data_IF_439465721021
#
_entry.id   IF_439465721021
#
_cell.length_a   1.000
_cell.length_b   1.000
_cell.length_c   1.000
_cell.angle_alpha   90.00
_cell.angle_beta   90.00
_cell.angle_gamma   90.00
#
_symmetry.space_group_name_H-M   'P 1'
#
loop_
_entity.id
_entity.type
_entity.pdbx_description
1 polymer ?
#
# COMPACT_ATOMS: atom_id res chain seq x y z
N UNK A 1 -23.43 -1.23 3.87
CA UNK A 1 -21.57 -1.07 3.13
C UNK A 1 -21.71 0.17 2.39
N UNK A 2 -21.57 1.37 3.34
CA UNK A 2 -20.96 3.00 2.03
C UNK A 2 -19.56 2.86 2.14
N UNK A 3 -18.68 1.86 1.53
CA UNK A 3 -17.40 2.07 1.41
C UNK A 3 -16.84 3.25 0.16
N UNK A 4 -15.91 3.95 0.79
CA UNK A 4 -15.08 4.92 -0.80
C UNK A 4 -13.86 4.13 -0.96
N UNK A 5 -13.74 3.66 -1.17
CA UNK A 5 -12.07 2.53 -1.13
C UNK A 5 -12.93 1.12 -1.31
N UNK A 6 -11.92 0.26 -2.70
CA UNK A 6 -11.85 -0.92 -2.20
C UNK A 6 -10.51 -1.44 -2.37
N UNK A 7 -9.87 -2.58 -2.05
CA UNK A 7 -8.74 -3.33 -1.83
C UNK A 7 -8.64 -4.22 -3.40
N UNK A 8 -7.88 -4.38 -4.53
CA UNK A 8 -7.41 -5.38 -5.29
C UNK A 8 -5.77 -5.64 -5.02
N UNK A 9 -6.23 -7.24 -4.70
CA UNK A 9 -4.90 -7.97 -4.74
C UNK A 9 -4.00 -8.24 -5.74
N UNK A 10 -2.70 -7.74 -6.51
CA UNK A 10 -2.33 -8.17 -7.46
C UNK A 10 -1.98 -9.73 -7.71
N UNK A 11 -1.43 -10.09 -6.20
CA UNK A 11 -1.03 -11.71 -6.30
C UNK A 11 -2.33 -12.42 -6.62
N UNK A 12 -2.75 -12.12 -6.46
CA UNK A 12 -4.49 -13.00 -6.56
C UNK A 12 -5.53 -12.88 -7.58
N UNK A 13 -5.17 -11.87 -7.91
CA UNK A 13 -6.06 -11.60 -9.80
C UNK A 13 -5.49 -11.76 -11.03
N UNK A 14 -5.58 -12.30 -11.66
CA UNK A 14 -4.98 -12.18 -13.27
C UNK A 14 -5.58 -10.04 -13.52
N UNK A 15 -4.81 -10.10 -14.78
CA UNK A 15 -4.94 -8.23 -15.14
C UNK A 15 -6.19 -8.68 -15.91
N UNK A 16 -6.85 -9.48 -16.29
CA UNK A 16 -8.47 -9.33 -16.78
C UNK A 16 -9.20 -9.07 -15.89
N UNK A 17 -9.50 -9.92 -14.48
CA UNK A 17 -10.05 -9.71 -13.21
C UNK A 17 -10.01 -8.23 -12.34
N UNK A 18 -8.71 -7.84 -12.56
CA UNK A 18 -8.57 -6.73 -12.00
C UNK A 18 -8.30 -5.71 -12.99
N UNK A 19 -8.49 -5.44 -13.98
CA UNK A 19 -9.34 -4.35 -14.89
C UNK A 19 -10.93 -4.44 -14.49
N UNK A 20 -11.35 -5.46 -15.01
CA UNK A 20 -12.96 -5.30 -14.24
C UNK A 20 -13.47 -4.89 -13.27
N UNK A 21 -12.67 -5.44 -12.10
CA UNK A 21 -13.29 -4.81 -11.09
C UNK A 21 -13.12 -3.65 -10.78
N UNK A 22 -11.62 -3.32 -10.96
CA UNK A 22 -11.14 -1.84 -11.20
C UNK A 22 -12.67 -0.93 -12.50
N UNK A 23 -13.09 -0.94 -13.22
CA UNK A 23 -14.36 -0.22 -13.78
C UNK A 23 -15.24 -0.58 -12.84
N UNK A 24 -15.60 -1.37 -12.41
CA UNK A 24 -17.13 -1.71 -11.44
C UNK A 24 -16.68 -0.79 -10.23
N UNK A 25 -15.51 -0.45 -9.83
CA UNK A 25 -15.62 0.67 -8.77
C UNK A 25 -15.69 2.20 -9.13
N UNK A 26 -14.83 2.05 -10.45
CA UNK A 26 -14.79 3.16 -10.72
C UNK A 26 -16.43 3.89 -11.43
N UNK A 27 -17.27 2.89 -11.74
CA UNK A 27 -18.64 3.39 -12.24
C UNK A 27 -19.57 3.55 -10.81
N UNK A 28 -19.02 2.81 -10.00
CA UNK A 28 -19.06 3.02 -8.54
C UNK A 28 -19.17 4.41 -7.74
N UNK A 29 -18.17 4.92 -8.07
CA UNK A 29 -17.29 5.96 -7.79
C UNK A 29 -16.51 5.63 -6.82
N UNK A 30 -16.08 4.82 -6.22
CA UNK A 30 -15.61 4.28 -5.37
C UNK A 30 -13.31 4.36 -5.92
N UNK A 31 -12.61 4.71 -5.00
CA UNK A 31 -10.84 4.62 -5.06
C UNK A 31 -10.90 3.12 -5.29
N UNK A 32 -9.50 2.87 -5.71
CA UNK A 32 -9.53 1.33 -6.22
C UNK A 32 -7.81 2.10 -5.24
N UNK A 33 -7.42 0.65 -4.32
CA UNK A 33 -5.96 0.60 -4.06
C UNK A 33 -5.49 -1.02 -4.33
N UNK A 34 -4.40 -0.83 -5.58
CA UNK A 34 -3.74 -2.11 -6.11
C UNK A 34 -2.71 -2.45 -5.10
N UNK A 35 -2.38 -3.18 -4.03
CA UNK A 35 -1.76 -3.85 -3.31
C UNK A 35 -0.66 -4.90 -4.02
N UNK A 36 0.71 -4.87 -4.21
CA UNK A 36 1.82 -5.50 -4.41
C UNK A 36 2.81 -5.76 -3.72
N UNK A 37 3.44 -6.99 -3.97
CA UNK A 37 4.73 -7.17 -3.30
C UNK A 37 5.70 -7.53 -4.22
N UNK A 38 5.85 -7.09 -5.40
CA UNK A 38 6.90 -7.71 -6.27
C UNK A 38 6.68 -6.33 -7.46
N UNK A 39 8.21 -6.69 -8.59
CA UNK A 39 8.24 -6.23 -9.12
C UNK A 39 6.73 -6.61 -10.73
N UNK A 40 6.89 -7.64 -10.51
CA UNK A 40 5.73 -8.22 -11.84
C UNK A 40 4.32 -7.70 -11.33
N UNK A 41 4.02 -7.90 -9.50
CA UNK A 41 2.87 -7.52 -9.78
C UNK A 41 2.71 -5.54 -9.73
N UNK A 42 3.90 -5.06 -9.54
CA UNK A 42 3.80 -3.32 -9.86
C UNK A 42 3.68 -3.03 -11.49
N UNK A 43 4.70 -4.00 -12.00
CA UNK A 43 4.03 -3.56 -13.57
C UNK A 43 2.87 -3.99 -13.68
N UNK A 44 2.12 -5.20 -13.28
CA UNK A 44 0.28 -5.01 -13.37
C UNK A 44 -0.59 -4.14 -13.28
N UNK A 45 -0.16 -3.33 -11.83
CA UNK A 45 -0.52 -2.14 -11.32
C UNK A 45 -0.86 -1.28 -12.14
N UNK A 46 0.38 -0.90 -12.58
CA UNK A 46 1.32 0.04 -13.60
C UNK A 46 0.06 0.40 -14.76
N UNK A 47 -0.60 -0.87 -15.55
CA UNK A 47 -1.41 -1.02 -16.63
C UNK A 47 -2.99 -0.52 -16.07
N UNK A 48 -3.15 -0.14 -14.47
CA UNK A 48 -4.78 0.47 -14.00
C UNK A 48 -4.86 1.62 -13.95
N UNK A 49 -5.75 2.46 -14.27
CA UNK A 49 -6.01 3.85 -13.87
C UNK A 49 -6.20 5.09 -12.64
N UNK A 50 -6.06 3.96 -11.76
CA UNK A 50 -6.03 4.02 -10.83
C UNK A 50 -4.68 4.59 -9.79
N UNK A 51 -5.00 5.87 -9.30
CA UNK A 51 -3.72 6.71 -8.95
C UNK A 51 -3.09 6.27 -7.59
N UNK A 52 -3.59 4.62 -7.09
CA UNK A 52 -3.14 4.30 -5.82
C UNK A 52 -2.84 2.74 -5.73
N UNK A 53 -1.40 3.21 -5.55
CA UNK A 53 -0.85 1.78 -5.80
C UNK A 53 -0.02 1.25 -4.17
N UNK A 54 -0.38 0.29 -3.32
CA UNK A 54 -0.31 -0.33 -2.12
C UNK A 54 0.90 -0.87 -2.15
N UNK A 55 1.71 -0.88 -1.83
CA UNK A 55 3.27 -1.49 -1.13
C UNK A 55 2.92 -2.25 -0.08
N UNK A 56 2.45 -4.00 -0.13
CA UNK A 56 2.61 -4.47 1.35
C UNK A 56 4.02 -5.00 1.32
N UNK A 57 4.56 -4.53 2.55
CA UNK A 57 5.91 -5.16 3.03
C UNK A 57 5.80 -6.50 3.73
N UNK A 58 4.45 -7.07 3.88
CA UNK A 58 4.62 -8.28 4.38
C UNK A 58 4.74 -9.39 2.79
N UNK A 59 5.69 -10.54 3.12
CA UNK A 59 5.48 -11.48 2.74
C UNK A 59 4.31 -12.44 2.38
N UNK A 60 3.82 -13.01 1.89
CA UNK A 60 2.34 -13.46 1.76
C UNK A 60 2.95 -15.21 2.03
N UNK A 61 3.85 -15.55 2.04
CA UNK A 61 4.19 -17.26 2.56
C UNK A 61 5.09 -17.15 3.47
N UNK A 62 5.83 -16.47 4.29
CA UNK A 62 6.83 -16.12 5.47
C UNK A 62 5.82 -15.32 6.50
N UNK A 63 5.41 -14.54 6.23
CA UNK A 63 4.72 -13.52 6.97
C UNK A 63 5.40 -12.77 7.63
N UNK A 64 7.15 -12.26 7.24
CA UNK A 64 7.78 -11.81 7.30
C UNK A 64 7.67 -10.13 6.83
N UNK A 65 8.23 -9.01 7.62
CA UNK A 65 7.67 -7.71 7.70
C UNK A 65 9.02 -6.75 7.19
N UNK A 66 9.45 -6.43 6.12
CA UNK A 66 10.12 -5.33 6.10
C UNK A 66 10.03 -3.96 4.92
N UNK A 67 10.07 -2.71 5.37
CA UNK A 67 10.07 -1.97 4.55
C UNK A 67 11.21 -1.64 3.33
N UNK A 68 12.15 -2.35 3.39
CA UNK A 68 12.72 -2.73 1.78
C UNK A 68 12.17 -3.50 0.91
N UNK A 69 10.57 -3.82 0.75
CA UNK A 69 9.74 -4.12 -0.05
C UNK A 69 9.27 -2.69 -0.76
N UNK A 70 9.22 -1.71 -0.48
CA UNK A 70 8.36 -0.65 -0.62
C UNK A 70 9.56 0.31 -1.08
N UNK A 71 10.88 -0.15 -0.47
CA UNK A 71 12.27 0.50 -1.00
C UNK A 71 12.61 0.21 -2.62
N UNK A 72 12.53 -0.97 -2.28
CA UNK A 72 13.01 -1.56 -3.49
C UNK A 72 11.69 -1.22 -4.54
N UNK A 73 10.73 -1.03 -4.56
CA UNK A 73 9.70 -0.96 -5.64
C UNK A 73 9.39 0.00 -6.08
N UNK A 74 9.95 1.21 -4.96
CA UNK A 74 9.57 3.01 -5.05
C UNK A 74 10.21 3.23 -6.78
N UNK A 75 11.24 2.55 -7.44
CA UNK A 75 12.13 2.88 -8.28
C UNK A 75 10.95 2.73 -10.03
N UNK A 76 10.37 1.48 -9.25
CA UNK A 76 9.31 0.90 -10.72
C UNK A 76 8.03 1.90 -10.78
N UNK A 77 7.65 2.65 -9.97
CA UNK A 77 6.19 3.32 -9.58
C UNK A 77 6.78 4.83 -10.13
N UNK A 78 5.79 4.67 -10.72
CA UNK A 78 6.42 6.78 -11.30
C UNK A 78 5.42 7.68 -10.47
N UNK A 79 5.84 8.88 -10.34
CA UNK A 79 5.91 9.86 -9.64
C UNK A 79 4.33 9.98 -9.34
N UNK A 80 3.25 9.91 -10.87
CA UNK A 80 1.90 10.31 -11.07
C UNK A 80 0.90 9.29 -10.29
N UNK A 81 1.50 8.34 -9.34
CA UNK A 81 0.86 7.20 -8.87
C UNK A 81 1.75 7.51 -7.11
N UNK A 82 0.19 7.82 -6.52
CA UNK A 82 0.50 7.72 -5.11
C UNK A 82 0.73 6.14 -4.66
N UNK A 83 1.77 6.55 -4.13
CA UNK A 83 2.47 4.92 -3.28
C UNK A 83 1.87 5.12 -1.62
N UNK A 84 1.16 3.83 -1.51
CA UNK A 84 0.76 3.65 -0.21
C UNK A 84 1.59 2.57 0.86
N UNK A 85 2.46 2.82 1.45
CA UNK A 85 3.55 1.60 2.03
C UNK A 85 2.72 0.67 3.27
N UNK A 86 2.28 -0.48 3.46
CA UNK A 86 1.50 -1.13 3.99
C UNK A 86 2.45 -2.22 4.88
N UNK A 87 2.24 -2.41 5.98
CA UNK A 87 3.09 -3.52 6.95
C UNK A 87 4.04 -3.21 7.06
N UNK A 88 4.59 -3.30 8.35
CA UNK A 88 6.15 -3.72 9.02
C UNK A 88 6.54 -2.34 9.34
N UNK A 89 5.82 -1.00 9.20
CA UNK A 89 6.10 -0.01 9.76
C UNK A 89 5.87 0.57 11.07
N UNK A 90 6.89 0.29 12.42
CA UNK A 90 7.01 0.05 13.42
C UNK A 90 7.37 1.21 14.73
N UNK A 91 8.41 2.15 13.77
CA UNK A 91 8.73 3.39 14.34
C UNK A 91 9.11 4.82 13.46
N UNK A 92 9.49 5.59 13.67
CA UNK A 92 9.79 6.88 13.44
C UNK A 92 10.63 6.76 12.61
N UNK A 93 11.42 6.11 12.67
CA UNK A 93 12.77 6.01 11.50
C UNK A 93 12.52 4.88 10.19
N UNK A 94 11.49 3.89 10.72
CA UNK A 94 10.94 3.31 9.01
C UNK A 94 10.24 4.64 8.46
N UNK A 95 9.31 5.52 9.15
CA UNK A 95 8.91 6.79 8.68
C UNK A 95 9.31 7.33 7.86
N UNK A 96 10.64 8.00 8.57
CA UNK A 96 11.97 8.38 8.07
C UNK A 96 12.32 8.11 6.22
N UNK A 97 12.83 7.05 6.86
CA UNK A 97 13.07 5.91 5.41
C UNK A 97 12.30 6.60 4.51
N UNK A 98 10.90 5.97 4.93
CA UNK A 98 10.00 5.77 3.62
C UNK A 98 9.83 7.06 3.09
N UNK A 99 9.92 8.44 4.36
CA UNK A 99 9.61 9.46 3.33
C UNK A 99 11.38 10.10 2.66
N UNK A 100 12.21 9.80 3.18
CA UNK A 100 13.57 9.99 2.41
C UNK A 100 13.31 9.62 0.58
N UNK A 101 12.41 9.06 0.29
CA UNK A 101 12.46 8.16 -0.84
C UNK A 101 11.09 8.73 -1.80
N UNK A 102 10.42 9.92 -1.03
CA UNK A 102 9.16 9.89 -1.18
C UNK A 102 7.59 8.95 -1.17
N UNK A 103 7.85 8.45 -0.24
CA UNK A 103 6.73 7.66 0.30
C UNK A 103 6.01 8.92 1.28
N UNK A 104 4.89 9.38 1.43
CA UNK A 104 3.93 9.93 2.32
C UNK A 104 2.77 9.29 2.74
N UNK A 105 2.41 8.35 2.42
CA UNK A 105 1.36 8.00 2.70
C UNK A 105 1.30 6.24 2.86
N UNK A 106 0.61 6.01 4.36
CA UNK A 106 0.98 4.71 5.41
C UNK A 106 -0.46 3.94 5.46
N UNK A 107 -0.65 2.90 5.25
CA UNK A 107 -1.77 2.24 5.77
C UNK A 107 -0.96 1.31 7.46
N UNK A 108 -1.28 1.93 8.49
CA UNK A 108 -0.89 1.29 9.57
C UNK A 108 -2.12 0.51 10.75
N UNK A 109 -2.06 -0.70 10.95
CA UNK A 109 -2.89 -1.10 11.54
C UNK A 109 -2.50 -2.19 13.01
N UNK A 110 -1.75 -3.02 12.64
CA UNK A 110 -1.62 -3.79 13.99
C UNK A 110 -0.65 -3.31 14.88
N UNK A 111 0.49 -1.89 14.54
CA UNK A 111 1.15 -1.36 15.37
C UNK A 111 0.04 -0.26 16.42
N UNK A 112 -0.69 0.05 16.07
CA UNK A 112 -1.76 1.49 16.15
C UNK A 112 -2.91 0.67 17.44
N UNK A 113 -3.76 -0.67 16.87
CA UNK A 113 -4.63 -1.11 17.33
C UNK A 113 -3.79 -2.35 18.75
N UNK A 114 -2.71 -2.27 18.43
CA UNK A 114 -1.89 -2.80 20.06
C UNK A 114 -1.35 -1.91 20.71
N UNK A 115 -1.63 -1.07 20.86
CA UNK A 115 -0.91 0.66 21.48
C UNK A 115 -2.19 0.13 22.68
N UNK A 116 -1.64 1.06 23.91
CA UNK A 116 -2.50 1.08 24.78
C UNK A 116 -3.11 2.63 24.77
N UNK A 117 -2.37 3.39 23.83
CA UNK A 117 -2.94 4.63 23.30
C UNK A 117 -2.44 4.93 21.54
N UNK A 118 -3.56 4.69 20.89
CA UNK A 118 -3.49 4.41 20.12
C UNK A 118 -3.25 5.93 19.35
N UNK A 119 -3.79 7.15 19.67
CA UNK A 119 -3.30 8.46 19.71
C UNK A 119 -1.78 8.97 19.60
N UNK A 120 -1.06 8.57 21.16
CA UNK A 120 0.32 8.69 21.33
C UNK A 120 1.16 7.68 20.68
N UNK A 121 0.89 6.86 20.08
CA UNK A 121 1.21 5.93 19.33
C UNK A 121 1.64 6.50 17.75
N UNK A 122 0.73 6.73 17.32
CA UNK A 122 0.42 7.87 16.08
C UNK A 122 1.79 9.22 16.36
N UNK A 123 1.26 9.29 17.17
CA UNK A 123 2.47 11.11 17.68
C UNK A 123 3.69 10.41 17.22
N UNK A 124 3.94 9.78 18.06
CA UNK A 124 5.39 9.05 18.24
C UNK A 124 5.80 8.62 16.93
N UNK A 125 5.43 8.35 16.30
CA UNK A 125 5.74 7.69 14.47
C UNK A 125 5.63 8.51 13.61
N UNK A 126 4.94 9.47 13.46
CA UNK A 126 4.47 10.86 12.59
C UNK A 126 5.01 11.97 12.94
N UNK A 127 5.44 12.70 14.24
CA UNK A 127 5.20 13.74 14.61
C UNK A 127 6.41 14.01 15.53
#
# INVERSE_FOLDING_TARGET
MGADCILLIAALLDVHAIKGLESVASDLGMAVIVEVHNAAEAERALALKTPLIGVNNRDLKTFETSVATTIALRHLIPEDRTVISESGIRSRDDVKMLRSIGVNNFLVGEALIRAEDPGAALESMFF
#
